data_IF_009440019980
#
_entry.id   IF_009440019980
#
_cell.length_a   1.000
_cell.length_b   1.000
_cell.length_c   1.000
_cell.angle_alpha   90.00
_cell.angle_beta   90.00
_cell.angle_gamma   90.00
#
_symmetry.space_group_name_H-M   'P 1'
#
loop_
_entity.id
_entity.type
_entity.pdbx_description
1 polymer ?
#
# COMPACT_ATOMS: atom_id res chain seq x y z
N UNK A 1 17.89 13.82 -41.62
CA UNK A 1 16.70 12.89 -40.66
C UNK A 1 17.34 13.44 -39.09
N UNK A 2 16.09 13.59 -39.03
CA UNK A 2 16.18 14.46 -37.25
C UNK A 2 15.85 13.09 -36.23
N UNK A 3 16.61 12.98 -35.28
CA UNK A 3 16.73 11.65 -34.29
C UNK A 3 15.31 12.68 -33.20
N UNK A 4 14.67 11.78 -32.71
CA UNK A 4 13.85 11.72 -31.59
C UNK A 4 13.90 11.10 -30.58
N UNK A 5 15.17 10.94 -29.72
CA UNK A 5 15.34 10.05 -28.45
C UNK A 5 14.08 10.51 -27.30
N UNK A 6 13.16 10.01 -27.37
CA UNK A 6 12.11 10.43 -26.19
C UNK A 6 12.55 9.66 -25.52
N UNK A 7 13.12 10.45 -24.05
CA UNK A 7 13.36 9.90 -22.93
C UNK A 7 11.55 10.71 -22.28
N UNK A 8 10.99 9.51 -22.34
CA UNK A 8 9.40 9.77 -21.74
C UNK A 8 10.07 9.82 -19.98
N UNK A 9 9.85 11.06 -19.60
CA UNK A 9 9.34 10.60 -17.44
C UNK A 9 8.41 10.17 -17.73
N UNK A 10 8.20 9.19 -16.91
CA UNK A 10 6.92 8.43 -16.79
C UNK A 10 7.07 8.83 -15.34
N UNK A 11 6.23 9.64 -15.12
CA UNK A 11 5.30 10.01 -13.77
C UNK A 11 4.68 8.49 -13.72
N UNK A 12 5.66 7.65 -12.31
CA UNK A 12 4.30 6.57 -11.62
C UNK A 12 3.42 6.67 -11.21
N UNK A 13 2.25 7.35 -11.94
CA UNK A 13 1.21 7.28 -11.35
C UNK A 13 0.52 6.06 -11.12
N UNK A 14 1.23 5.68 -9.68
CA UNK A 14 0.83 4.23 -9.15
C UNK A 14 -0.39 4.39 -8.22
N UNK A 15 -1.68 4.78 -8.65
CA UNK A 15 -2.80 4.83 -8.18
C UNK A 15 -3.35 3.40 -7.97
N UNK A 16 -4.41 2.98 -6.80
CA UNK A 16 -5.33 1.93 -7.09
C UNK A 16 -6.00 1.72 -8.17
N UNK A 17 -6.07 1.02 -9.08
CA UNK A 17 -5.42 -0.16 -9.67
C UNK A 17 -4.60 -0.05 -10.48
N UNK A 18 -4.68 1.29 -11.09
CA UNK A 18 -3.62 1.31 -12.37
C UNK A 18 -2.67 0.93 -12.18
N UNK A 19 -1.63 0.76 -11.08
CA UNK A 19 -0.56 0.01 -11.86
C UNK A 19 -0.80 -1.13 -11.42
N UNK A 20 -0.74 -2.12 -13.73
CA UNK A 20 -0.81 -3.53 -13.68
C UNK A 20 0.42 -3.74 -13.06
N UNK A 21 0.56 -5.14 -12.62
CA UNK A 21 1.95 -5.39 -12.32
C UNK A 21 2.86 -5.72 -13.63
N UNK A 22 3.89 -5.51 -13.66
CA UNK A 22 5.08 -6.00 -14.71
C UNK A 22 4.86 -7.56 -14.94
N UNK A 23 4.03 -8.48 -15.10
CA UNK A 23 4.17 -9.50 -14.96
C UNK A 23 3.93 -10.75 -13.46
N UNK A 24 4.05 -11.76 -13.30
CA UNK A 24 3.79 -12.53 -12.36
C UNK A 24 4.53 -12.23 -11.50
N UNK A 25 4.71 -11.74 -10.60
CA UNK A 25 5.89 -11.90 -9.25
C UNK A 25 5.65 -12.87 -8.50
N UNK A 26 6.89 -13.41 -7.76
CA UNK A 26 7.19 -14.59 -6.76
C UNK A 26 6.12 -14.80 -6.13
N UNK A 27 5.39 -16.12 -5.89
CA UNK A 27 4.67 -16.31 -4.48
C UNK A 27 5.66 -16.37 -3.60
N UNK A 28 5.33 -15.64 -2.60
CA UNK A 28 5.53 -15.44 -1.34
C UNK A 28 5.67 -16.63 -0.10
N UNK A 29 7.21 -17.31 -0.62
CA UNK A 29 7.37 -18.56 0.73
C UNK A 29 7.48 -17.95 1.98
N UNK A 30 6.28 -19.08 2.88
CA UNK A 30 5.77 -18.48 4.03
C UNK A 30 7.20 -18.17 4.85
N UNK A 31 7.31 -16.86 5.88
CA UNK A 31 8.16 -16.71 6.95
C UNK A 31 9.42 -15.82 5.89
N UNK A 32 9.31 -15.85 4.07
CA UNK A 32 10.37 -15.18 3.65
C UNK A 32 10.38 -13.69 3.62
N UNK A 33 11.03 -12.75 4.56
CA UNK A 33 11.15 -11.62 4.03
C UNK A 33 11.15 -10.81 2.57
N UNK A 34 10.29 -9.68 2.24
CA UNK A 34 9.86 -9.12 0.56
C UNK A 34 10.81 -7.53 1.04
N UNK A 35 11.45 -7.30 0.46
CA UNK A 35 12.07 -6.13 0.72
C UNK A 35 10.88 -5.04 0.29
N UNK A 36 10.55 -4.37 0.68
CA UNK A 36 9.72 -3.13 0.20
C UNK A 36 10.11 -1.69 -0.14
N UNK A 37 11.66 -1.68 0.28
CA UNK A 37 12.84 -0.48 -0.27
C UNK A 37 12.85 0.39 1.55
N UNK A 38 14.04 1.55 1.48
CA UNK A 38 14.28 2.07 2.45
C UNK A 38 14.95 1.25 3.47
N UNK A 39 15.15 -0.20 3.30
CA UNK A 39 15.69 -1.07 4.73
C UNK A 39 14.18 -1.42 5.24
N UNK A 40 12.94 -1.38 4.90
CA UNK A 40 11.74 -2.16 5.41
C UNK A 40 11.91 -3.59 4.29
N UNK A 41 11.19 -4.05 5.71
CA UNK A 41 10.72 -5.64 5.15
C UNK A 41 9.87 -6.39 5.63
N UNK A 42 8.86 -6.91 4.67
CA UNK A 42 7.58 -7.12 5.20
C UNK A 42 7.63 -8.79 5.24
N UNK A 43 7.02 -9.77 6.25
CA UNK A 43 6.18 -11.14 6.12
C UNK A 43 5.04 -11.59 5.99
N UNK A 44 4.64 -11.31 4.68
CA UNK A 44 3.03 -12.23 4.38
C UNK A 44 3.39 -13.63 4.47
N UNK A 45 2.04 -13.42 5.60
CA UNK A 45 1.75 -15.36 5.34
C UNK A 45 1.79 -16.30 4.06
N UNK A 46 1.73 -17.33 4.04
CA UNK A 46 1.07 -18.32 2.69
C UNK A 46 0.00 -17.91 1.92
N UNK A 47 0.01 -18.00 0.64
CA UNK A 47 -0.87 -17.48 -0.14
C UNK A 47 -0.56 -15.91 -0.56
N UNK A 48 0.24 -15.22 -0.07
CA UNK A 48 0.65 -13.93 -0.70
C UNK A 48 1.42 -14.16 -1.89
N UNK A 49 1.14 -13.23 -2.83
CA UNK A 49 2.14 -13.24 -4.17
C UNK A 49 2.55 -11.58 -4.17
N UNK A 50 4.27 -11.81 -4.12
CA UNK A 50 4.47 -10.27 -3.87
C UNK A 50 4.95 -9.95 -6.18
N UNK A 51 5.01 -8.71 -5.75
CA UNK A 51 5.24 -8.10 -6.81
C UNK A 51 5.68 -6.85 -6.96
N UNK A 52 6.92 -6.81 -7.72
CA UNK A 52 7.96 -4.97 -7.12
C UNK A 52 6.64 -4.24 -7.58
N UNK A 53 6.46 -3.07 -7.18
CA UNK A 53 5.56 -2.00 -7.32
C UNK A 53 6.75 -0.46 -7.84
N UNK A 54 7.98 -0.68 -8.29
CA UNK A 54 8.58 0.76 -7.42
C UNK A 54 10.03 0.33 -7.02
N UNK A 55 10.98 1.26 -6.85
CA UNK A 55 12.52 0.91 -6.00
C UNK A 55 11.96 1.03 -4.15
N UNK A 56 10.35 1.59 -4.31
CA UNK A 56 10.29 2.28 -2.55
C UNK A 56 9.17 1.02 -2.66
N UNK A 57 8.21 0.26 -3.39
CA UNK A 57 6.92 -0.49 -2.90
C UNK A 57 6.93 -1.72 -3.43
N UNK A 58 6.28 -2.23 -2.60
CA UNK A 58 6.06 -3.95 -3.50
C UNK A 58 4.32 -3.78 -3.14
N UNK A 59 3.67 -4.54 -4.03
CA UNK A 59 2.33 -4.91 -3.76
C UNK A 59 2.13 -6.19 -3.62
N UNK A 60 1.25 -6.81 -2.64
CA UNK A 60 0.96 -8.10 -2.30
C UNK A 60 -0.42 -8.74 -2.79
N UNK A 61 -0.89 -9.49 -2.97
CA UNK A 61 -1.88 -10.41 -3.52
C UNK A 61 -2.36 -11.67 -2.98
N UNK A 62 -3.42 -11.75 -2.30
CA UNK A 62 -4.34 -12.71 -1.82
C UNK A 62 -5.48 -12.99 -2.42
N UNK A 63 -5.83 -13.61 -3.61
CA UNK A 63 -7.23 -13.73 -3.77
C UNK A 63 -7.78 -12.18 -4.01
N UNK A 64 -8.83 -11.36 -3.30
CA UNK A 64 -9.13 -10.59 -4.13
C UNK A 64 -8.92 -9.10 -3.31
N UNK A 65 -7.69 -9.73 -2.17
CA UNK A 65 -7.52 -8.37 -1.09
C UNK A 65 -5.98 -8.24 -1.62
N UNK A 66 -5.95 -7.07 -1.51
CA UNK A 66 -4.18 -6.26 -2.10
C UNK A 66 -3.89 -6.15 -0.90
N UNK A 67 -2.78 -5.37 -1.19
CA UNK A 67 -1.81 -4.70 0.44
C UNK A 67 -0.69 -4.15 -0.82
N UNK A 68 -0.65 -2.40 -0.54
CA UNK A 68 0.56 -1.60 -1.26
C UNK A 68 1.51 -1.61 0.03
N UNK A 69 2.52 -1.65 0.22
CA UNK A 69 3.30 -1.09 1.32
C UNK A 69 4.29 -0.37 0.61
N UNK A 70 4.74 0.97 1.04
CA UNK A 70 5.23 2.31 0.71
C UNK A 70 6.28 2.78 1.59
N UNK A 71 7.28 3.30 1.24
CA UNK A 71 8.39 3.52 1.87
C UNK A 71 8.86 5.19 1.28
N UNK A 72 8.24 5.80 0.01
CA UNK A 72 8.56 6.80 -0.62
C UNK A 72 7.73 8.18 0.05
N UNK A 73 6.91 8.01 0.93
CA UNK A 73 6.09 8.86 1.63
C UNK A 73 7.04 9.55 2.78
N UNK A 74 6.94 10.73 3.18
CA UNK A 74 7.85 11.89 4.18
C UNK A 74 6.83 12.44 5.10
N UNK A 75 7.35 12.48 6.41
CA UNK A 75 6.66 12.89 7.60
C UNK A 75 5.91 11.92 8.26
N UNK A 76 5.37 12.92 9.53
CA UNK A 76 4.59 11.62 10.45
C UNK A 76 3.49 10.84 10.00
N UNK A 77 2.69 10.02 10.68
CA UNK A 77 1.59 9.30 10.10
C UNK A 77 0.49 9.92 9.42
N UNK A 78 0.27 11.45 10.39
CA UNK A 78 -0.89 12.09 9.56
C UNK A 78 -1.01 12.78 8.65
N UNK A 79 0.31 13.18 8.28
CA UNK A 79 1.03 13.80 7.09
C UNK A 79 1.24 12.87 6.04
N UNK A 80 1.60 11.68 6.03
CA UNK A 80 1.55 10.53 5.59
C UNK A 80 -0.13 10.12 4.75
N UNK A 81 -0.97 9.87 5.60
CA UNK A 81 -2.50 9.80 5.31
C UNK A 81 -3.33 10.65 4.31
N UNK A 82 -2.62 12.23 4.58
CA UNK A 82 -3.49 13.04 4.11
C UNK A 82 -2.54 13.32 2.93
N UNK A 83 -1.31 13.09 2.48
CA UNK A 83 -0.97 12.94 1.52
C UNK A 83 -1.28 11.98 0.48
N UNK A 84 -1.54 10.58 1.00
CA UNK A 84 -1.95 9.53 0.35
C UNK A 84 -3.07 9.57 -0.27
N UNK A 85 -4.27 10.38 0.76
CA UNK A 85 -5.48 10.86 0.52
C UNK A 85 -5.48 11.45 -0.74
N UNK A 86 -5.03 12.53 -0.95
CA UNK A 86 -5.15 13.78 -1.71
C UNK A 86 -4.44 13.12 -3.14
N UNK A 87 -3.24 13.03 -3.02
CA UNK A 87 -2.45 12.90 -4.35
C UNK A 87 -2.77 11.10 -5.01
N UNK A 88 -3.40 10.53 -4.18
CA UNK A 88 -3.63 9.14 -4.90
C UNK A 88 -4.98 8.55 -5.12
N UNK A 89 -5.22 8.72 -3.55
CA UNK A 89 -7.14 8.55 -3.83
C UNK A 89 -8.09 8.74 -4.18
N UNK A 90 -8.30 10.45 -3.75
CA UNK A 90 -8.96 11.43 -4.70
C UNK A 90 -9.01 11.59 -5.90
N UNK A 91 -7.39 11.48 -6.49
CA UNK A 91 -7.29 12.02 -7.87
C UNK A 91 -7.77 10.44 -8.93
N UNK A 92 -7.91 9.62 -8.21
CA UNK A 92 -8.34 8.19 -8.79
C UNK A 92 -9.79 8.05 -8.93
N UNK A 93 -10.32 8.25 -7.40
CA UNK A 93 -11.44 8.08 -7.16
C UNK A 93 -12.95 9.24 -7.66
N UNK A 94 -14.00 8.51 -8.19
CA UNK A 94 -15.34 9.38 -8.48
C UNK A 94 -16.24 9.61 -7.22
N UNK A 95 -16.01 8.91 -6.04
CA UNK A 95 -16.57 9.37 -5.14
C UNK A 95 -15.67 8.24 -4.20
N UNK A 96 -15.52 9.00 -3.00
CA UNK A 96 -14.81 8.54 -1.52
C UNK A 96 -15.37 9.26 -0.62
N UNK A 97 -15.09 8.07 0.41
CA UNK A 97 -15.39 8.63 1.83
C UNK A 97 -14.31 7.78 2.45
N UNK A 98 -13.57 8.87 3.57
CA UNK A 98 -12.74 8.68 4.05
C UNK A 98 -12.88 8.71 5.62
N UNK A 99 -12.41 7.72 6.66
CA UNK A 99 -12.73 7.92 8.01
C UNK A 99 -11.86 9.06 8.58
N UNK A 100 -11.57 9.62 9.79
CA UNK A 100 -11.20 10.21 10.27
C UNK A 100 -9.97 9.25 10.59
N UNK A 101 -8.46 9.22 10.87
CA UNK A 101 -7.07 8.75 11.17
C UNK A 101 -7.80 8.76 12.63
N UNK A 102 -7.28 7.16 12.85
CA UNK A 102 -6.76 7.18 14.66
C UNK A 102 -5.92 6.31 15.02
N UNK A 103 -5.33 6.74 16.38
CA UNK A 103 -4.17 6.05 16.63
C UNK A 103 -3.99 4.05 16.55
N UNK A 104 -3.49 3.58 16.20
CA UNK A 104 -3.40 2.13 16.51
C UNK A 104 -1.86 1.87 17.80
N UNK A 105 -2.12 0.67 18.04
CA UNK A 105 -1.38 0.19 19.21
C UNK A 105 -0.49 -0.80 18.10
N UNK A 106 0.74 -0.12 18.61
CA UNK A 106 2.21 -0.80 17.74
C UNK A 106 3.14 -0.95 19.04
N UNK A 107 4.42 -1.33 18.08
CA UNK A 107 5.24 -1.83 19.56
C UNK A 107 6.07 -0.11 20.16
N UNK A 108 6.32 -0.19 21.29
CA UNK A 108 6.82 1.21 21.88
C UNK A 108 7.66 1.85 21.08
N UNK A 109 6.99 3.51 20.89
CA UNK A 109 7.90 3.95 19.91
C UNK A 109 7.76 3.91 18.59
N UNK A 110 6.23 3.20 18.20
CA UNK A 110 6.47 3.45 16.78
C UNK A 110 4.93 4.38 16.88
N UNK A 111 5.02 5.29 16.43
CA UNK A 111 3.91 6.33 16.20
C UNK A 111 3.31 5.57 14.99
N UNK A 112 1.99 5.15 15.06
CA UNK A 112 0.79 5.01 13.59
C UNK A 112 -0.62 5.17 13.86
N UNK A 113 -1.02 5.99 12.50
CA UNK A 113 -2.33 5.98 12.56
C UNK A 113 -3.36 5.01 11.26
N UNK A 114 -4.29 5.11 11.82
CA UNK A 114 -5.27 4.10 10.67
C UNK A 114 -6.52 4.90 10.45
N UNK A 115 -6.74 4.91 9.03
CA UNK A 115 -8.46 4.92 8.49
C UNK A 115 -8.73 4.33 7.41
N UNK A 116 -9.99 3.91 7.46
CA UNK A 116 -10.46 3.33 6.40
C UNK A 116 -11.32 4.30 5.16
N UNK A 117 -11.79 3.71 4.00
CA UNK A 117 -11.84 4.70 3.19
C UNK A 117 -13.41 3.37 2.49
N UNK A 118 -14.45 4.01 1.53
CA UNK A 118 -15.23 3.31 0.45
C UNK A 118 -15.19 3.92 -0.56
N UNK A 119 -15.17 3.72 -1.59
CA UNK A 119 -15.13 4.45 -3.21
C UNK A 119 -15.49 3.73 -3.92
N UNK A 120 -15.71 4.23 -5.02
CA UNK A 120 -15.63 4.20 -6.71
C UNK A 120 -14.46 4.77 -7.96
N UNK A 121 -13.87 3.94 -7.96
CA UNK A 121 -11.98 4.04 -8.73
C UNK A 121 -12.89 4.29 -10.24
N UNK A 122 -11.95 5.33 -11.12
CA UNK A 122 -12.20 5.14 -12.31
C UNK A 122 -11.59 4.00 -12.93
N UNK A 123 -12.16 3.18 -13.88
CA UNK A 123 -11.84 1.99 -14.78
C UNK A 123 -12.32 0.51 -13.53
N UNK A 124 -13.40 0.90 -12.51
CA UNK A 124 -13.12 0.23 -11.47
C UNK A 124 -14.93 -0.27 -11.40
N UNK A 125 -15.77 -1.22 -11.76
CA UNK A 125 -17.42 -1.17 -11.75
C UNK A 125 -17.81 -1.63 -10.47
N UNK A 126 -16.74 -1.99 -9.94
CA UNK A 126 -17.42 -2.14 -8.37
C UNK A 126 -16.63 -1.32 -6.88
N UNK A 127 -17.46 -0.97 -5.90
CA UNK A 127 -17.26 -0.09 -4.91
C UNK A 127 -15.92 -0.96 -4.02
N UNK A 128 -15.13 -0.28 -3.75
CA UNK A 128 -13.69 -0.71 -3.05
C UNK A 128 -14.23 -0.24 -1.85
N UNK A 129 -13.14 -1.10 -0.61
CA UNK A 129 -13.30 -1.00 0.68
C UNK A 129 -11.43 -1.01 0.52
N UNK A 130 -10.94 0.02 1.85
CA UNK A 130 -9.41 0.05 2.09
C UNK A 130 -9.56 0.34 3.64
N UNK A 131 -7.98 0.13 4.08
CA UNK A 131 -7.53 0.97 4.83
C UNK A 131 -5.93 0.66 4.83
N UNK A 132 -6.21 2.04 5.11
CA UNK A 132 -4.95 2.84 5.61
C UNK A 132 -4.42 2.58 6.64
N UNK A 133 -2.71 2.23 6.54
CA UNK A 133 -1.72 2.31 7.73
C UNK A 133 -0.83 3.29 7.63
N UNK A 134 -0.75 4.10 8.20
CA UNK A 134 0.73 4.97 8.12
C UNK A 134 1.20 4.94 9.53
N UNK A 135 2.80 4.93 9.37
CA UNK A 135 3.67 4.42 10.78
C UNK A 135 5.02 4.93 10.60
N UNK A 136 5.78 5.32 11.52
CA UNK A 136 7.22 5.36 11.36
C UNK A 136 7.81 4.41 12.67
N UNK A 137 8.66 3.75 11.98
CA UNK A 137 9.17 2.60 12.55
C UNK A 137 11.22 2.91 12.71
N UNK A 138 11.55 3.22 13.25
CA UNK A 138 12.83 3.60 13.35
C UNK A 138 13.48 4.79 12.81
N UNK A 139 12.44 5.70 12.50
CA UNK A 139 12.78 6.85 11.78
C UNK A 139 12.32 6.86 10.24
N UNK A 140 11.90 5.84 10.18
CA UNK A 140 11.63 5.36 8.54
C UNK A 140 9.80 5.44 8.74
N UNK A 141 9.22 6.67 7.36
CA UNK A 141 8.09 6.07 7.14
C UNK A 141 7.88 5.17 6.32
N UNK A 142 6.58 4.34 6.81
CA UNK A 142 5.89 3.07 5.96
C UNK A 142 4.14 3.64 5.68
N UNK A 143 4.06 3.54 4.62
CA UNK A 143 2.52 3.25 4.73
C UNK A 143 2.13 2.28 4.10
N UNK A 144 0.88 1.47 4.40
CA UNK A 144 0.54 0.49 4.28
C UNK A 144 -1.07 0.57 3.88
N UNK A 145 -1.35 0.24 1.87
CA UNK A 145 -2.93 0.28 1.55
C UNK A 145 -3.17 -0.99 1.18
N UNK A 146 -4.37 -1.38 2.60
CA UNK A 146 -4.78 -2.52 1.84
C UNK A 146 -6.71 -2.47 1.56
N UNK A 147 -6.43 -2.85 -0.03
CA UNK A 147 -7.87 -2.77 -0.12
C UNK A 147 -8.28 -4.19 -1.38
N UNK A 148 -9.89 -4.13 -0.88
CA UNK A 148 -10.58 -4.97 -1.80
C UNK A 148 -12.05 -4.71 -2.22
N UNK A 149 -12.49 -5.02 -3.28
CA UNK A 149 -14.21 -5.36 -3.40
C UNK A 149 -14.95 -4.92 -1.91
N UNK A 150 -16.16 -4.41 -1.85
CA UNK A 150 -16.17 -3.86 -0.11
C UNK A 150 -17.01 -4.95 -0.07
N UNK A 151 -16.75 -5.41 1.39
CA UNK A 151 -16.96 -6.68 2.10
C UNK A 151 -16.19 -7.85 2.19
N UNK A 152 -14.91 -7.58 1.32
CA UNK A 152 -13.92 -8.76 0.94
C UNK A 152 -12.49 -8.41 1.55
N UNK A 153 -12.46 -7.19 2.60
CA UNK A 153 -11.33 -6.74 2.78
C UNK A 153 -11.34 -7.82 3.95
N UNK A 154 -12.16 -7.77 5.46
CA UNK A 154 -12.44 -8.13 6.52
C UNK A 154 -12.11 -9.86 6.24
N UNK A 155 -11.92 -10.65 4.56
CA UNK A 155 -11.46 -12.14 5.13
C UNK A 155 -10.04 -12.13 4.81
N UNK A 156 -9.09 -10.67 4.56
CA UNK A 156 -7.58 -10.83 5.27
C UNK A 156 -7.32 -10.39 6.16
N UNK A 157 -7.98 -9.65 6.84
CA UNK A 157 -7.84 -8.52 7.92
C UNK A 157 -6.60 -9.00 9.18
N UNK A 158 -6.75 -10.21 10.06
CA UNK A 158 -5.70 -10.54 10.56
C UNK A 158 -4.40 -11.07 10.17
N UNK A 159 -4.44 -11.05 9.19
CA UNK A 159 -3.21 -11.63 8.45
C UNK A 159 -2.53 -9.93 7.53
N UNK A 160 -3.19 -9.11 7.48
CA UNK A 160 -3.22 -7.69 7.13
C UNK A 160 -2.56 -7.33 8.51
N UNK A 161 -3.37 -7.04 9.75
CA UNK A 161 -2.54 -6.76 10.58
C UNK A 161 -1.53 -7.83 11.46
N UNK A 162 -1.18 -8.68 10.90
CA UNK A 162 -0.29 -9.30 11.83
C UNK A 162 0.92 -8.45 10.91
N UNK A 163 0.91 -8.38 9.25
CA UNK A 163 1.83 -8.27 8.83
C UNK A 163 2.27 -6.27 8.75
N UNK A 164 1.74 -5.52 9.20
CA UNK A 164 1.90 -4.62 9.51
C UNK A 164 2.26 -4.50 11.18
N UNK A 165 2.01 -5.63 12.21
CA UNK A 165 2.72 -5.54 13.40
C UNK A 165 4.00 -5.96 13.23
N UNK A 166 4.06 -6.59 12.02
CA UNK A 166 5.83 -7.57 12.05
C UNK A 166 6.51 -6.92 11.20
N UNK A 167 6.12 -5.86 10.50
CA UNK A 167 7.08 -4.92 10.07
C UNK A 167 8.42 -4.45 10.29
N UNK A 168 9.82 -4.79 9.76
CA UNK A 168 10.84 -4.49 9.94
C UNK A 168 11.40 -3.56 9.56
N UNK A 169 12.27 -3.05 9.87
CA UNK A 169 13.51 -1.99 9.63
C UNK A 169 14.98 -2.55 10.00
N UNK A 170 15.53 -2.80 9.01
CA UNK A 170 16.98 -2.76 8.86
C UNK A 170 18.30 -1.95 8.36
#
# INVERSE_FOLDING_TARGET
MLLAVVFGTQIINAALPAARPVGPGPVAAPGTAIPVGNGAYVYPPQGWVAQAAGSAAVRLTKGSVELYVRTDLTGDPATMLDTYVRQVLETAASQLTVTTPAPIPLAPGTPALRSAYVGTFDGISQTMEGQLTALVLQGRPILFDAWAIQGQLSAAANELDRMIATVEVR
#
